data_IF_911051093659
#
_entry.id   IF_911051093659
#
_cell.length_a   1.000
_cell.length_b   1.000
_cell.length_c   1.000
_cell.angle_alpha   90.00
_cell.angle_beta   90.00
_cell.angle_gamma   90.00
#
_symmetry.space_group_name_H-M   'P 1'
#
loop_
_entity.id
_entity.type
_entity.pdbx_description
1 polymer ?
#
# COMPACT_ATOMS: atom_id res chain seq x y z
N UNK A 1 67.87 -41.53 41.05
CA UNK A 1 67.55 -41.52 40.02
C UNK A 1 67.82 -40.26 39.29
N UNK A 2 68.31 -39.86 38.26
CA UNK A 2 68.63 -38.40 37.61
C UNK A 2 67.84 -38.71 36.21
N UNK A 3 66.96 -37.38 36.35
CA UNK A 3 66.34 -37.13 35.25
C UNK A 3 67.28 -36.18 34.24
N UNK A 4 67.72 -36.54 33.60
CA UNK A 4 68.54 -36.45 31.89
C UNK A 4 67.33 -35.70 31.49
N UNK A 5 67.64 -34.00 31.34
CA UNK A 5 66.84 -32.89 30.58
C UNK A 5 67.31 -33.22 28.84
N UNK A 6 67.50 -34.10 28.25
CA UNK A 6 67.82 -34.09 26.96
C UNK A 6 66.78 -32.51 26.00
N UNK A 7 67.61 -31.71 25.82
CA UNK A 7 67.84 -30.46 24.92
C UNK A 7 67.40 -30.60 23.52
N UNK A 8 65.84 -31.31 22.93
CA UNK A 8 66.02 -30.90 21.77
C UNK A 8 65.20 -29.92 21.75
N UNK A 9 65.24 -28.62 21.70
CA UNK A 9 64.70 -27.46 21.73
C UNK A 9 64.94 -27.19 19.78
N UNK A 10 64.51 -27.75 19.18
CA UNK A 10 63.96 -27.15 17.66
C UNK A 10 63.71 -28.32 17.00
N UNK A 11 62.32 -27.77 16.94
CA UNK A 11 61.55 -28.26 15.19
C UNK A 11 59.70 -28.06 15.84
N UNK A 12 59.81 -26.49 16.11
CA UNK A 12 58.24 -26.63 15.49
C UNK A 12 58.49 -25.20 15.07
N UNK A 13 58.65 -25.47 13.42
CA UNK A 13 58.59 -25.29 12.48
C UNK A 13 57.46 -23.73 12.48
N UNK A 14 57.53 -22.50 11.81
CA UNK A 14 56.88 -21.27 11.91
C UNK A 14 55.26 -22.02 11.01
N UNK A 15 55.37 -22.94 10.23
CA UNK A 15 54.00 -23.37 9.10
C UNK A 15 52.90 -23.88 10.79
N UNK A 16 53.43 -23.84 11.68
CA UNK A 16 52.31 -24.83 12.68
C UNK A 16 51.36 -23.56 13.42
N UNK A 17 52.17 -22.74 12.94
CA UNK A 17 50.91 -21.02 13.67
C UNK A 17 50.29 -21.02 13.13
N UNK A 18 50.07 -21.29 11.34
CA UNK A 18 49.37 -20.78 10.52
C UNK A 18 47.81 -20.86 11.10
N UNK A 19 46.97 -20.21 12.12
CA UNK A 19 45.75 -20.50 12.39
C UNK A 19 45.13 -20.62 11.03
N UNK A 20 44.52 -21.69 10.87
CA UNK A 20 43.49 -21.93 9.56
C UNK A 20 42.46 -20.75 9.88
N UNK A 21 42.36 -20.12 8.73
CA UNK A 21 41.76 -18.75 8.97
C UNK A 21 40.82 -19.31 8.04
N UNK A 22 39.71 -20.84 8.68
CA UNK A 22 38.46 -20.43 8.14
C UNK A 22 37.58 -20.17 9.45
N UNK A 23 36.94 -19.00 8.63
CA UNK A 23 35.76 -18.32 9.11
C UNK A 23 35.19 -19.46 10.16
N UNK A 24 35.01 -20.02 11.10
CA UNK A 24 34.15 -20.79 12.13
C UNK A 24 32.68 -19.50 11.84
N UNK A 25 32.10 -20.10 11.25
CA UNK A 25 30.43 -19.07 11.34
C UNK A 25 30.28 -19.88 12.66
N UNK A 26 30.64 -18.58 13.42
CA UNK A 26 30.06 -18.05 14.75
C UNK A 26 29.06 -17.53 14.80
N UNK A 27 27.70 -19.12 14.70
CA UNK A 27 27.13 -18.82 14.73
C UNK A 27 26.04 -18.11 15.71
N UNK A 28 25.93 -16.90 15.86
CA UNK A 28 25.52 -16.03 16.50
C UNK A 28 24.38 -16.12 17.93
N UNK A 29 24.27 -15.99 19.02
CA UNK A 29 23.08 -16.71 19.28
C UNK A 29 21.19 -16.82 19.14
N UNK A 30 21.13 -17.99 19.41
CA UNK A 30 20.07 -18.04 18.12
C UNK A 30 18.60 -17.05 18.67
N UNK A 31 18.54 -16.11 17.45
CA UNK A 31 17.48 -15.16 17.85
C UNK A 31 16.28 -15.94 18.37
N UNK A 32 15.93 -14.96 19.45
CA UNK A 32 14.89 -15.60 20.37
C UNK A 32 14.31 -15.73 19.88
N UNK A 33 13.58 -17.20 20.42
CA UNK A 33 12.33 -17.50 19.40
C UNK A 33 10.83 -16.54 20.61
N UNK A 34 9.56 -16.20 19.30
CA UNK A 34 9.29 -15.32 19.63
C UNK A 34 8.34 -15.66 20.27
N UNK A 35 8.01 -15.09 21.62
CA UNK A 35 6.80 -16.36 22.79
C UNK A 35 5.28 -15.93 22.33
N UNK A 36 4.37 -16.69 22.43
CA UNK A 36 3.60 -16.88 22.26
C UNK A 36 2.64 -15.32 22.62
N UNK A 37 3.25 -14.48 23.64
CA UNK A 37 2.49 -13.60 23.65
C UNK A 37 3.53 -12.26 22.93
N UNK A 38 4.37 -12.54 22.10
CA UNK A 38 4.75 -11.14 21.52
C UNK A 38 4.11 -11.89 20.09
N UNK A 39 3.85 -12.76 19.61
CA UNK A 39 3.02 -13.14 18.46
C UNK A 39 1.66 -12.58 18.51
N UNK A 40 0.85 -12.89 19.47
CA UNK A 40 -0.25 -12.52 19.62
C UNK A 40 -0.57 -10.39 20.01
N UNK A 41 0.89 -10.10 20.69
CA UNK A 41 0.87 -8.33 20.26
C UNK A 41 1.16 -8.04 18.87
N UNK A 42 1.53 -8.80 18.07
CA UNK A 42 2.32 -8.47 16.90
C UNK A 42 0.44 -8.38 15.63
N UNK A 43 0.35 -9.55 15.96
CA UNK A 43 -1.00 -9.92 15.30
C UNK A 43 -1.91 -8.90 15.48
N UNK A 44 -1.84 -8.21 17.30
CA UNK A 44 -3.26 -7.58 17.51
C UNK A 44 -2.82 -6.15 16.86
N UNK A 45 -1.72 -5.59 16.88
CA UNK A 45 -1.13 -4.25 16.01
C UNK A 45 -1.33 -4.55 14.13
N UNK A 46 -1.08 -5.97 13.72
CA UNK A 46 -1.56 -5.64 12.37
C UNK A 46 -3.15 -5.38 12.38
N UNK A 47 -3.39 -6.83 12.88
CA UNK A 47 -5.21 -6.35 12.46
C UNK A 47 -5.53 -4.90 13.02
N UNK A 48 -5.10 -4.27 13.97
CA UNK A 48 -5.46 -2.82 14.17
C UNK A 48 -5.21 -1.75 12.95
N UNK A 49 -3.72 -2.12 12.44
CA UNK A 49 -3.30 -1.36 11.26
C UNK A 49 -4.07 -1.55 9.47
N UNK A 50 -4.89 -3.27 9.56
CA UNK A 50 -5.25 -3.07 8.88
C UNK A 50 -6.66 -2.44 8.63
N UNK A 51 -7.24 -2.23 9.42
CA UNK A 51 -8.63 -1.88 10.03
C UNK A 51 -8.68 -0.43 9.64
N UNK A 52 -7.28 0.02 10.18
CA UNK A 52 -7.18 1.65 10.08
C UNK A 52 -6.94 2.11 8.32
N UNK A 53 -6.60 1.01 7.89
CA UNK A 53 -6.34 1.07 5.97
C UNK A 53 -7.57 0.51 5.88
N UNK A 54 -7.98 -0.25 6.23
CA UNK A 54 -9.69 -0.37 5.70
C UNK A 54 -10.59 0.94 5.63
N UNK A 55 -10.70 1.40 6.89
CA UNK A 55 -11.81 2.59 7.17
C UNK A 55 -11.00 3.94 6.11
N UNK A 56 -9.69 4.10 6.08
CA UNK A 56 -9.55 4.83 5.20
C UNK A 56 -9.78 4.75 3.62
N UNK A 57 -9.64 3.18 3.42
CA UNK A 57 -10.01 3.15 2.43
C UNK A 57 -11.75 3.50 1.58
N UNK A 58 -12.68 3.18 2.63
CA UNK A 58 -13.91 3.19 2.51
C UNK A 58 -14.35 4.84 2.73
N UNK A 59 -13.67 5.45 3.32
CA UNK A 59 -13.47 6.84 3.45
C UNK A 59 -13.32 7.55 1.91
N UNK A 60 -12.38 7.18 1.42
CA UNK A 60 -11.96 7.92 -0.01
C UNK A 60 -13.19 6.93 -0.95
N UNK A 61 -13.17 5.56 -0.84
CA UNK A 61 -14.32 5.26 -1.61
C UNK A 61 -15.98 5.99 -1.98
N UNK A 62 -16.41 6.21 -0.51
CA UNK A 62 -17.52 7.04 -0.09
C UNK A 62 -17.41 8.25 -0.99
N UNK A 63 -15.99 9.18 -0.53
CA UNK A 63 -16.47 10.24 -1.22
C UNK A 63 -15.82 10.58 -2.68
N UNK A 64 -15.37 9.55 -3.23
CA UNK A 64 -15.52 9.31 -4.38
C UNK A 64 -16.43 9.07 -5.42
N UNK A 65 -17.48 8.57 -4.49
CA UNK A 65 -19.24 8.27 -5.09
C UNK A 65 -19.55 9.57 -4.92
N UNK A 66 -19.81 10.36 -3.81
CA UNK A 66 -20.64 11.30 -3.74
C UNK A 66 -19.66 12.34 -4.80
N UNK A 67 -18.48 12.56 -5.20
CA UNK A 67 -17.85 13.16 -6.14
C UNK A 67 -18.75 12.78 -7.59
N UNK A 68 -18.94 12.06 -7.67
CA UNK A 68 -19.34 11.11 -9.01
C UNK A 68 -21.20 11.59 -9.17
N UNK A 69 -21.35 11.05 -8.37
CA UNK A 69 -23.08 11.79 -8.29
C UNK A 69 -23.39 13.19 -8.54
N UNK A 70 -22.29 14.19 -7.50
CA UNK A 70 -23.08 15.16 -7.93
C UNK A 70 -22.45 15.75 -8.90
N UNK A 71 -20.99 15.27 -9.68
CA UNK A 71 -21.01 15.58 -11.21
C UNK A 71 -21.77 15.08 -12.08
N UNK A 72 -22.77 14.03 -12.00
CA UNK A 72 -23.97 13.40 -12.69
C UNK A 72 -25.20 14.33 -12.78
N UNK A 73 -25.41 14.75 -11.53
CA UNK A 73 -26.62 15.72 -11.27
C UNK A 73 -26.12 17.39 -12.12
N UNK A 74 -24.99 17.33 -11.97
CA UNK A 74 -24.48 18.97 -12.60
C UNK A 74 -23.88 18.86 -13.69
N UNK A 75 -24.47 17.63 -14.81
CA UNK A 75 -24.43 17.71 -15.99
C UNK A 75 -25.19 17.15 -16.41
N UNK A 76 -26.64 16.45 -15.56
CA UNK A 76 -27.99 16.87 -16.06
C UNK A 76 -28.78 18.05 -15.88
N UNK A 77 -28.08 18.87 -15.06
CA UNK A 77 -28.51 20.19 -14.78
C UNK A 77 -28.39 20.88 -15.80
N UNK A 78 -27.12 21.16 -16.25
CA UNK A 78 -26.47 21.53 -17.81
C UNK A 78 -27.27 21.12 -18.57
N UNK A 79 -27.68 19.89 -18.69
CA UNK A 79 -28.35 19.66 -20.19
C UNK A 79 -29.61 19.88 -20.14
N UNK A 80 -30.31 19.50 -19.34
CA UNK A 80 -31.62 20.34 -19.27
C UNK A 80 -31.73 21.94 -19.20
N UNK A 81 -31.01 22.88 -19.12
CA UNK A 81 -30.99 23.76 -18.60
C UNK A 81 -30.70 24.04 -20.44
N UNK A 82 -29.66 23.70 -20.73
CA UNK A 82 -29.42 23.98 -22.46
C UNK A 82 -30.87 23.45 -23.23
N UNK A 83 -31.22 22.11 -22.98
CA UNK A 83 -32.62 21.85 -23.57
C UNK A 83 -33.66 23.22 -23.83
N UNK A 84 -33.85 23.36 -22.51
CA UNK A 84 -34.68 25.16 -22.28
C UNK A 84 -34.14 25.76 -23.26
N UNK A 85 -33.06 26.13 -22.99
CA UNK A 85 -32.75 27.24 -24.20
C UNK A 85 -32.69 27.27 -25.43
N UNK A 86 -32.48 25.99 -26.33
CA UNK A 86 -32.84 25.95 -27.51
C UNK A 86 -33.98 25.19 -27.74
N UNK A 87 -35.49 25.27 -26.95
CA UNK A 87 -36.54 25.39 -27.11
C UNK A 87 -36.81 23.57 -27.30
N UNK A 88 -36.22 22.68 -27.14
CA UNK A 88 -36.39 21.53 -27.19
C UNK A 88 -36.86 20.89 -26.23
N UNK A 89 -37.58 19.72 -26.60
CA UNK A 89 -37.94 18.68 -25.35
C UNK A 89 -36.58 18.37 -24.59
N UNK A 90 -37.03 18.58 -22.86
CA UNK A 90 -35.94 17.97 -22.49
C UNK A 90 -35.97 16.40 -22.17
N UNK A 91 -35.43 15.58 -23.21
CA UNK A 91 -35.19 14.51 -24.08
C UNK A 91 -33.75 14.17 -22.18
N UNK A 92 -33.87 12.90 -21.77
CA UNK A 92 -32.62 12.12 -21.52
C UNK A 92 -31.71 12.61 -22.01
N UNK A 93 -30.39 13.64 -21.43
CA UNK A 93 -29.50 13.93 -22.99
C UNK A 93 -28.19 12.96 -22.17
N UNK A 94 -27.86 11.87 -22.94
CA UNK A 94 -27.14 11.67 -22.89
C UNK A 94 -25.31 11.81 -22.26
N UNK A 95 -25.09 11.94 -20.86
CA UNK A 95 -23.84 12.48 -20.74
C UNK A 95 -23.11 11.59 -21.18
N UNK A 96 -21.60 12.02 -21.29
CA UNK A 96 -20.46 10.96 -21.39
C UNK A 96 -20.24 10.85 -20.07
N UNK A 97 -19.59 9.55 -19.83
CA UNK A 97 -18.86 9.31 -18.45
C UNK A 97 -17.37 10.32 -18.33
N UNK A 98 -16.46 10.37 -19.64
CA UNK A 98 -15.72 11.29 -19.60
C UNK A 98 -16.09 12.87 -18.89
N UNK A 99 -17.20 13.31 -18.98
CA UNK A 99 -17.67 14.60 -18.50
C UNK A 99 -17.94 14.53 -17.02
N UNK A 100 -18.70 13.14 -16.71
CA UNK A 100 -18.51 13.02 -15.20
C UNK A 100 -17.36 12.88 -14.55
N UNK A 101 -16.31 12.44 -15.47
CA UNK A 101 -15.52 11.78 -14.80
C UNK A 101 -14.32 13.01 -14.74
N UNK A 102 -14.48 14.24 -15.48
CA UNK A 102 -13.33 15.20 -15.11
C UNK A 102 -14.19 16.04 -14.28
N UNK A 103 -15.72 16.14 -13.87
CA UNK A 103 -15.89 16.82 -12.69
C UNK A 103 -15.86 16.53 -11.50
N UNK A 104 -16.26 15.14 -11.59
CA UNK A 104 -16.03 13.91 -9.92
C UNK A 104 -14.46 14.50 -9.95
N UNK A 105 -13.09 14.22 -10.80
CA UNK A 105 -11.86 14.59 -10.69
C UNK A 105 -11.77 16.19 -10.00
N UNK A 106 -11.95 17.19 -10.30
CA UNK A 106 -11.69 18.56 -10.37
C UNK A 106 -12.80 18.55 -8.37
N UNK A 107 -13.70 18.07 -8.13
CA UNK A 107 -14.39 17.89 -7.20
C UNK A 107 -13.34 17.20 -6.19
N UNK A 108 -12.85 16.34 -6.26
CA UNK A 108 -12.01 15.29 -5.29
C UNK A 108 -10.37 16.31 -5.04
N UNK A 109 -10.19 17.10 -6.22
CA UNK A 109 -9.31 17.71 -5.68
C UNK A 109 -9.35 19.25 -4.93
N UNK A 110 -10.76 19.97 -5.30
CA UNK A 110 -10.89 20.68 -3.92
C UNK A 110 -11.15 20.33 -2.54
N UNK A 111 -11.69 18.84 -2.60
CA UNK A 111 -11.72 18.12 -1.65
C UNK A 111 -10.33 17.53 -0.57
N UNK A 112 -9.55 18.07 -1.39
CA UNK A 112 -7.87 17.88 -0.99
C UNK A 112 -7.26 16.52 -1.46
N UNK A 113 -8.24 15.51 -2.39
CA UNK A 113 -7.47 14.09 -2.24
C UNK A 113 -6.46 14.56 -3.76
N UNK A 114 -5.42 13.43 -3.75
CA UNK A 114 -4.48 13.51 -4.29
C UNK A 114 -4.98 13.58 -5.51
N UNK A 115 -4.45 14.01 -6.48
CA UNK A 115 -4.15 13.81 -8.08
C UNK A 115 -4.65 12.22 -8.63
N UNK A 116 -3.44 11.55 -8.60
CA UNK A 116 -3.20 10.12 -8.39
C UNK A 116 -4.20 9.27 -7.77
N UNK A 117 -4.70 9.51 -6.39
CA UNK A 117 -5.86 9.11 -5.57
C UNK A 117 -6.76 8.79 -6.61
N UNK A 118 -7.27 10.44 -7.04
CA UNK A 118 -8.45 10.27 -7.68
C UNK A 118 -8.55 9.96 -9.18
N UNK A 119 -7.29 10.12 -9.79
CA UNK A 119 -7.10 9.13 -11.18
C UNK A 119 -7.58 7.62 -10.75
N UNK A 120 -6.94 6.68 -10.23
CA UNK A 120 -7.19 5.68 -9.91
C UNK A 120 -8.55 5.49 -9.57
N UNK A 121 -9.43 5.76 -8.47
CA UNK A 121 -10.55 5.25 -8.13
C UNK A 121 -11.42 5.75 -8.99
N UNK A 122 -11.53 6.82 -9.03
CA UNK A 122 -12.56 7.08 -10.24
C UNK A 122 -12.95 5.85 -11.31
N UNK A 123 -12.19 5.74 -11.95
CA UNK A 123 -12.19 4.12 -13.14
C UNK A 123 -12.62 3.30 -12.27
N UNK A 124 -11.84 2.84 -10.87
CA UNK A 124 -12.32 1.48 -10.46
C UNK A 124 -13.88 1.45 -9.94
N UNK A 125 -14.12 2.89 -9.54
CA UNK A 125 -16.06 3.29 -8.87
C UNK A 125 -17.09 3.18 -10.15
N UNK A 126 -16.38 3.29 -11.40
CA UNK A 126 -17.14 3.69 -12.40
C UNK A 126 -17.12 2.31 -13.20
N UNK A 127 -16.19 1.65 -12.75
CA UNK A 127 -16.38 -0.45 -13.36
C UNK A 127 -16.85 -0.68 -12.51
N UNK A 128 -16.82 -0.78 -11.21
CA UNK A 128 -17.30 -1.61 -9.89
C UNK A 128 -18.67 -1.26 -10.50
N UNK A 129 -19.74 -0.26 -10.24
CA UNK A 129 -21.30 0.11 -10.53
C UNK A 129 -21.37 -0.66 -12.08
N UNK A 130 -20.71 -0.45 -13.17
CA UNK A 130 -21.42 -1.39 -14.15
C UNK A 130 -20.84 -3.08 -14.16
N UNK A 131 -20.41 -3.44 -13.27
CA UNK A 131 -20.39 -4.89 -13.39
C UNK A 131 -21.90 -5.59 -12.38
N UNK A 132 -22.80 -4.58 -11.98
CA UNK A 132 -24.20 -4.95 -10.96
C UNK A 132 -25.11 -5.32 -11.49
N UNK A 133 -25.63 -5.39 -12.65
CA UNK A 133 -26.55 -5.32 -13.55
C UNK A 133 -26.46 -6.36 -14.68
#
# INVERSE_FOLDING_TARGET
MHIRFDADANDVTAFDLVFDDNPEKLDGPPEPAETPQARTARLRRDAARRSREHRERARLAADTDAALVDAMLRVSRIARETAAREGRPSLDTPFTLGSVAKLAFARLRTKGIPAESAKASIPARLKEGGASH
#
